data_IF_090621874699
#
_entry.id   IF_090621874699
#
_cell.length_a   1.000
_cell.length_b   1.000
_cell.length_c   1.000
_cell.angle_alpha   90.00
_cell.angle_beta   90.00
_cell.angle_gamma   90.00
#
_symmetry.space_group_name_H-M   'P 1'
#
loop_
_entity.id
_entity.type
_entity.pdbx_description
1 polymer ?
#
# COMPACT_ATOMS: atom_id res chain seq x y z
N UNK A 1 1.48 15.80 2.49
CA UNK A 1 0.90 14.22 2.55
C UNK A 1 2.10 13.47 2.43
N UNK A 2 2.40 12.42 3.61
CA UNK A 2 3.52 11.72 3.25
C UNK A 2 3.29 10.53 2.57
N UNK A 3 3.99 9.67 2.56
CA UNK A 3 3.86 8.00 1.87
C UNK A 3 2.57 7.20 2.53
N UNK A 4 2.92 7.44 3.75
CA UNK A 4 1.70 6.52 4.66
C UNK A 4 0.46 7.31 4.40
N UNK A 5 0.66 8.45 4.62
CA UNK A 5 -1.01 9.19 4.60
C UNK A 5 -1.57 9.05 3.32
N UNK A 6 -0.73 8.94 2.10
CA UNK A 6 -1.24 8.87 0.60
C UNK A 6 -2.09 7.27 0.59
N UNK A 7 -1.31 6.53 1.05
CA UNK A 7 -1.14 4.65 0.91
C UNK A 7 -2.67 4.74 1.98
N UNK A 8 -3.08 5.21 2.94
CA UNK A 8 -4.20 5.34 3.89
C UNK A 8 -4.90 5.43 3.18
N UNK A 9 -5.31 6.92 2.63
CA UNK A 9 -6.25 7.35 1.69
C UNK A 9 -6.58 6.61 0.77
N UNK A 10 -5.72 5.74 0.24
CA UNK A 10 -6.07 4.70 -0.80
C UNK A 10 -7.20 3.51 -0.26
N UNK A 11 -6.50 2.81 0.62
CA UNK A 11 -7.13 1.93 1.24
C UNK A 11 -8.32 2.46 1.84
N UNK A 12 -8.20 3.55 2.53
CA UNK A 12 -10.05 4.21 2.53
C UNK A 12 -10.74 4.40 1.60
N UNK A 13 -10.25 4.71 0.96
CA UNK A 13 -11.07 5.04 -1.22
C UNK A 13 -11.72 3.79 -1.18
N UNK A 14 -11.10 2.76 -1.25
CA UNK A 14 -10.94 1.44 -1.59
C UNK A 14 -12.03 0.09 -1.20
N UNK A 15 -11.62 0.71 -0.07
CA UNK A 15 -12.56 0.26 1.16
C UNK A 15 -13.67 0.56 2.08
N UNK A 16 -14.22 1.81 1.47
CA UNK A 16 -15.39 2.80 1.98
C UNK A 16 -14.58 2.91 4.04
N UNK A 17 -13.95 2.68 4.35
CA UNK A 17 -13.88 2.51 5.75
C UNK A 17 -13.16 4.12 6.07
N UNK A 18 -13.92 4.66 7.12
CA UNK A 18 -12.76 6.19 7.46
C UNK A 18 -11.81 6.28 7.60
N UNK A 19 -10.65 6.98 7.03
CA UNK A 19 -9.32 7.10 6.83
C UNK A 19 -8.69 7.30 8.82
N UNK A 20 -9.49 7.53 9.68
CA UNK A 20 -9.28 7.89 10.83
C UNK A 20 -9.63 6.31 11.72
N UNK A 21 -10.17 5.18 11.23
CA UNK A 21 -10.54 3.85 11.71
C UNK A 21 -9.39 3.18 11.08
N UNK A 22 -8.60 3.75 10.20
CA UNK A 22 -7.57 2.47 9.67
C UNK A 22 -6.66 2.47 10.68
N UNK A 23 -6.15 1.71 10.85
CA UNK A 23 -4.86 1.31 11.45
C UNK A 23 -3.91 0.41 11.31
N UNK A 24 -2.66 0.55 11.30
CA UNK A 24 -1.55 -0.40 10.95
C UNK A 24 -1.66 -1.80 10.96
N UNK A 25 -2.61 -1.91 12.40
CA UNK A 25 -2.29 -3.38 12.90
C UNK A 25 -3.55 -4.15 12.14
N UNK A 26 -4.69 -3.56 11.46
CA UNK A 26 -5.57 -3.78 10.86
C UNK A 26 -5.05 -4.58 9.15
N UNK A 27 -6.26 -6.03 9.43
CA UNK A 27 -5.94 -6.71 8.23
C UNK A 27 -6.83 -6.64 7.19
N UNK A 28 -5.94 -6.58 6.30
CA UNK A 28 -6.74 -6.05 4.78
C UNK A 28 -8.39 -6.94 4.30
N UNK A 29 -8.10 -7.86 5.13
CA UNK A 29 -9.15 -9.04 4.69
C UNK A 29 -10.05 -9.21 5.60
N UNK A 30 -9.64 -9.42 6.82
CA UNK A 30 -10.53 -9.35 7.85
C UNK A 30 -11.21 -8.29 8.35
N UNK A 31 -10.10 -7.34 8.51
CA UNK A 31 -11.12 -6.28 8.90
C UNK A 31 -11.50 -5.18 8.37
N UNK A 32 -10.80 -5.04 6.67
CA UNK A 32 -10.97 -4.07 5.24
C UNK A 32 -11.98 -4.67 4.75
N UNK A 33 -12.32 -6.30 5.03
CA UNK A 33 -13.20 -6.50 4.03
C UNK A 33 -12.79 -6.73 2.46
N UNK A 34 -11.57 -6.90 2.16
CA UNK A 34 -10.84 -6.46 1.33
C UNK A 34 -10.90 -8.21 0.37
N UNK A 35 -11.24 -7.82 -1.24
CA UNK A 35 -11.09 -9.11 -1.67
C UNK A 35 -10.45 -9.28 -2.57
N UNK A 36 -10.03 -9.89 -3.77
CA UNK A 36 -9.24 -9.85 -4.40
C UNK A 36 -9.15 -9.09 -5.36
N UNK A 37 -10.32 -8.57 -5.96
CA UNK A 37 -10.35 -7.18 -6.86
C UNK A 37 -9.88 -5.95 -6.29
N UNK A 38 -10.30 -5.57 -4.83
CA UNK A 38 -9.84 -4.73 -4.08
C UNK A 38 -8.38 -4.47 -4.03
N UNK A 39 -8.04 -6.28 -3.23
CA UNK A 39 -6.59 -6.05 -3.48
C UNK A 39 -5.96 -5.55 -4.74
N UNK A 40 -6.34 -5.86 -6.06
CA UNK A 40 -5.27 -5.48 -7.15
C UNK A 40 -5.74 -4.02 -7.56
N UNK A 41 -7.28 -3.67 -7.32
CA UNK A 41 -7.10 -2.48 -7.49
C UNK A 41 -6.29 -1.38 -6.66
N UNK A 42 -5.69 -1.96 -4.92
CA UNK A 42 -5.50 -1.50 -4.66
C UNK A 42 -3.99 -1.40 -4.97
N UNK A 43 -2.76 -2.83 -5.62
CA UNK A 43 -1.70 -2.49 -5.90
C UNK A 43 -1.88 -1.41 -7.21
N UNK A 44 -2.71 -1.64 -8.02
CA UNK A 44 -2.38 -0.48 -9.07
C UNK A 44 -2.57 0.66 -8.76
N UNK A 45 -3.46 1.24 -8.00
CA UNK A 45 -3.71 2.84 -7.59
C UNK A 45 -2.59 3.03 -7.21
N UNK A 46 -1.99 2.21 -5.90
CA UNK A 46 -0.58 2.60 -5.28
C UNK A 46 1.08 2.25 -6.31
N UNK A 47 1.12 1.52 -7.27
CA UNK A 47 1.80 2.09 -8.61
C UNK A 47 1.59 3.33 -9.25
N UNK A 48 0.16 3.68 -9.50
CA UNK A 48 0.10 4.52 -10.20
C UNK A 48 0.75 5.80 -8.81
N UNK A 49 0.24 5.94 -8.19
CA UNK A 49 0.54 7.23 -7.22
C UNK A 49 1.95 6.97 -7.01
N UNK A 50 2.84 6.11 -6.80
CA UNK A 50 4.11 6.15 -5.98
C UNK A 50 5.04 6.10 -7.48
N UNK A 51 4.56 6.13 -8.52
CA UNK A 51 5.28 5.48 -9.91
C UNK A 51 6.39 4.22 -9.22
N UNK A 52 5.83 3.61 -8.74
CA UNK A 52 7.03 2.00 -8.37
C UNK A 52 5.89 0.46 -8.93
N UNK A 53 7.31 -0.19 -8.78
CA UNK A 53 6.35 -1.64 -9.60
C UNK A 53 6.41 -2.39 -8.27
N UNK A 54 4.99 -3.12 -8.19
CA UNK A 54 5.02 -4.10 -6.83
C UNK A 54 4.55 -5.00 -7.81
N UNK A 55 5.84 -6.35 -7.52
CA UNK A 55 5.65 -7.41 -8.13
C UNK A 55 4.94 -8.58 -7.22
N UNK A 56 4.47 -9.62 -7.41
CA UNK A 56 3.44 -10.49 -7.31
C UNK A 56 3.75 -10.90 -5.83
N UNK A 57 5.18 -11.44 -5.96
CA UNK A 57 5.65 -11.86 -4.59
C UNK A 57 5.32 -10.68 -3.49
N UNK A 58 5.72 -9.59 -3.96
CA UNK A 58 5.59 -8.63 -2.59
C UNK A 58 3.83 -8.40 -2.69
N UNK A 59 3.29 -8.51 -3.69
CA UNK A 59 1.74 -8.27 -3.60
C UNK A 59 1.14 -9.61 -2.54
N UNK A 60 1.67 -10.49 -2.64
CA UNK A 60 0.85 -11.91 -2.09
C UNK A 60 1.02 -11.79 -0.46
N UNK A 61 2.52 -10.92 0.20
CA UNK A 61 2.78 -10.49 1.89
C UNK A 61 1.80 -10.12 1.88
N UNK A 62 1.09 -9.12 1.01
CA UNK A 62 0.51 -7.99 2.17
C UNK A 62 -0.76 -8.50 2.78
N UNK A 63 -0.84 -8.36 3.92
CA UNK A 63 -1.85 -8.92 4.93
C UNK A 63 -2.53 -7.43 5.77
N UNK A 64 -1.60 -7.05 6.23
CA UNK A 64 -2.10 -5.78 6.71
C UNK A 64 -1.51 -4.46 6.54
N UNK A 65 -2.30 -3.27 7.08
CA UNK A 65 -2.16 -2.17 6.84
C UNK A 65 -0.50 -1.54 6.59
N UNK A 66 -0.13 -1.98 7.54
CA UNK A 66 1.56 -1.52 8.01
C UNK A 66 2.08 -2.76 6.83
N UNK A 67 1.68 -4.10 6.31
CA UNK A 67 2.67 -4.06 5.07
C UNK A 67 2.35 -3.82 4.06
N UNK A 68 1.52 -2.87 3.94
CA UNK A 68 1.27 -1.92 2.73
C UNK A 68 2.01 -0.97 2.78
N UNK A 69 2.07 -0.29 4.12
CA UNK A 69 2.80 1.01 4.59
C UNK A 69 4.39 0.43 4.52
N UNK A 70 4.93 -0.62 5.04
CA UNK A 70 6.29 -0.88 4.96
C UNK A 70 6.49 -1.24 3.15
N UNK A 71 5.89 -1.98 2.52
CA UNK A 71 6.40 -1.82 0.81
C UNK A 71 6.10 -0.47 0.20
N UNK A 72 5.65 0.46 0.55
CA UNK A 72 5.48 1.71 -0.21
C UNK A 72 6.74 2.26 0.69
N UNK A 73 7.10 2.15 1.62
CA UNK A 73 8.35 2.91 2.27
C UNK A 73 9.62 2.12 1.70
N UNK A 74 9.79 1.25 1.92
CA UNK A 74 10.86 0.54 1.09
C UNK A 74 11.11 0.72 -0.36
N UNK A 75 10.12 0.68 -1.20
CA UNK A 75 9.89 0.61 -2.71
C UNK A 75 10.16 2.13 -3.14
N UNK A 76 9.61 3.27 -2.47
CA UNK A 76 9.89 4.49 -2.66
C UNK A 76 11.22 5.23 -2.08
N UNK A 77 11.72 4.31 -1.00
CA UNK A 77 13.04 4.90 -0.61
C UNK A 77 14.55 4.53 -1.93
N UNK A 78 14.08 3.64 -2.81
CA UNK A 78 15.17 3.31 -3.52
C UNK A 78 15.54 4.01 -4.45
N UNK A 79 15.21 4.76 -5.05
CA UNK A 79 15.68 5.94 -6.29
C UNK A 79 17.07 6.44 -5.71
N UNK A 80 17.06 6.04 -5.60
CA UNK A 80 17.47 6.77 -5.25
C UNK A 80 18.39 6.38 -5.17
N UNK A 81 18.16 5.56 -5.36
CA UNK A 81 19.11 5.81 -5.08
C UNK A 81 19.66 5.52 -6.37
N UNK A 82 19.49 5.34 -6.06
CA UNK A 82 19.81 5.49 -6.74
C UNK A 82 21.03 5.74 -6.94
N UNK A 83 20.74 5.22 -6.86
CA UNK A 83 21.21 5.41 -7.53
C UNK A 83 21.84 5.04 -7.42
N UNK A 84 22.16 5.07 -7.56
CA UNK A 84 22.81 5.26 -7.46
C UNK A 84 23.18 4.61 -7.71
N UNK A 85 23.40 4.54 -7.85
CA UNK A 85 23.84 4.62 -8.36
C UNK A 85 24.74 4.61 -8.52
N UNK A 86 24.09 4.15 -8.17
CA UNK A 86 24.84 4.61 -8.33
C UNK A 86 25.68 4.61 -8.13
#
# INVERSE_FOLDING_TARGET
MNRSEIAISVIARITGVPIESITPEMELVADLDMDSAKALELIVELEDRFDVEIEDDGAASLNTVGDVLATISSLGSSPDHSQENA
#
